data_IF_383660849252
#
_entry.id   IF_383660849252
#
_cell.length_a   1.000
_cell.length_b   1.000
_cell.length_c   1.000
_cell.angle_alpha   90.00
_cell.angle_beta   90.00
_cell.angle_gamma   90.00
#
_symmetry.space_group_name_H-M   'P 1'
#
loop_
_entity.id
_entity.type
_entity.pdbx_description
1 polymer ?
#
# COMPACT_ATOMS: atom_id res chain seq x y z
N UNK A 1 6.10 -25.91 -22.55
CA UNK A 1 6.03 -24.80 -22.81
C UNK A 1 6.22 -23.94 -21.09
N UNK A 2 7.67 -22.90 -21.18
CA UNK A 2 7.38 -21.58 -19.99
C UNK A 2 6.61 -20.63 -20.46
N UNK A 3 5.50 -20.32 -19.63
CA UNK A 3 4.99 -19.04 -19.85
C UNK A 3 5.34 -18.11 -19.24
N UNK A 4 5.88 -17.07 -20.09
CA UNK A 4 6.16 -15.84 -18.67
C UNK A 4 4.79 -14.94 -18.66
N UNK A 5 4.13 -14.52 -17.89
CA UNK A 5 3.27 -14.00 -17.49
C UNK A 5 3.70 -12.74 -17.20
N UNK A 6 2.09 -11.45 -17.13
CA UNK A 6 2.57 -10.37 -15.98
C UNK A 6 2.45 -9.37 -17.28
N UNK A 7 2.48 -7.47 -17.12
CA UNK A 7 2.91 -6.83 -17.92
C UNK A 7 4.82 -6.11 -17.79
N UNK A 8 5.05 -6.18 -19.01
CA UNK A 8 6.23 -5.62 -19.37
C UNK A 8 6.06 -4.47 -20.77
N UNK A 9 6.10 -3.71 -20.87
CA UNK A 9 5.47 -2.65 -19.75
C UNK A 9 4.81 -2.93 -18.69
N UNK A 10 5.18 -2.36 -17.00
CA UNK A 10 4.10 -1.88 -16.11
C UNK A 10 3.24 -0.99 -16.65
N UNK A 11 2.07 -0.90 -16.20
CA UNK A 11 0.96 0.07 -16.63
C UNK A 11 1.30 0.95 -15.48
N UNK A 12 1.28 3.00 -16.05
CA UNK A 12 1.81 3.72 -15.23
C UNK A 12 0.61 3.72 -13.72
N UNK A 13 -0.50 3.33 -13.75
CA UNK A 13 -1.43 3.55 -12.59
C UNK A 13 -0.79 2.30 -11.65
N UNK A 14 -0.73 1.17 -12.18
CA UNK A 14 0.00 0.38 -11.14
C UNK A 14 1.00 0.82 -11.03
N UNK A 15 2.38 1.27 -11.12
CA UNK A 15 3.52 2.06 -10.96
C UNK A 15 3.04 2.85 -10.01
N UNK A 16 2.44 3.85 -10.01
CA UNK A 16 2.03 5.08 -9.38
C UNK A 16 1.50 4.84 -8.17
N UNK A 17 0.56 4.07 -8.31
CA UNK A 17 -0.24 2.82 -6.98
C UNK A 17 0.77 2.46 -5.91
N UNK A 18 1.76 1.36 -6.44
CA UNK A 18 2.83 1.00 -5.80
C UNK A 18 3.90 2.15 -5.09
N UNK A 19 4.26 2.77 -5.97
CA UNK A 19 5.26 4.04 -5.17
C UNK A 19 4.35 4.78 -4.28
N UNK A 20 3.73 5.42 -4.19
CA UNK A 20 2.75 5.85 -3.16
C UNK A 20 2.07 5.18 -1.81
N UNK A 21 2.30 3.70 -1.86
CA UNK A 21 1.86 2.85 -0.89
C UNK A 21 3.10 2.96 -0.26
N UNK A 22 4.48 2.56 -0.96
CA UNK A 22 5.76 2.53 -0.50
C UNK A 22 5.98 3.51 0.37
N UNK A 23 6.01 4.72 0.25
CA UNK A 23 6.33 6.13 0.17
C UNK A 23 5.33 6.05 2.04
N UNK A 24 4.08 5.93 1.69
CA UNK A 24 3.21 5.88 2.56
C UNK A 24 3.84 4.82 3.84
N UNK A 25 4.13 3.52 3.83
CA UNK A 25 4.89 2.59 4.89
C UNK A 25 6.13 3.28 4.67
N UNK A 26 7.29 3.66 4.60
CA UNK A 26 8.30 3.85 5.02
C UNK A 26 8.04 4.96 6.37
N UNK A 27 7.03 6.09 5.75
CA UNK A 27 6.60 6.75 7.07
C UNK A 27 6.32 6.21 8.40
N UNK A 28 5.58 4.96 7.94
CA UNK A 28 4.59 4.53 9.03
C UNK A 28 5.79 3.12 10.21
N UNK A 29 6.11 3.55 11.43
CA UNK A 29 6.68 2.69 11.71
C UNK A 29 5.77 1.25 12.84
N UNK A 30 5.61 0.22 11.24
CA UNK A 30 4.87 -0.81 12.45
C UNK A 30 5.65 -1.10 14.13
N UNK A 31 4.66 -1.37 14.48
CA UNK A 31 4.55 -2.17 15.72
C UNK A 31 5.42 -1.31 17.06
N UNK A 32 5.66 0.28 16.36
CA UNK A 32 5.99 0.99 17.71
C UNK A 32 4.89 2.14 18.38
N UNK A 33 4.02 2.05 18.85
CA UNK A 33 3.03 2.80 19.77
C UNK A 33 3.52 3.98 20.00
N UNK A 34 4.74 3.39 20.76
CA UNK A 34 5.08 4.63 21.64
C UNK A 34 6.66 3.82 21.93
N UNK A 35 7.44 5.21 22.18
CA UNK A 35 9.04 4.79 22.23
C UNK A 35 9.64 5.71 23.58
N UNK A 36 9.76 5.53 24.96
CA UNK A 36 10.35 6.16 25.71
C UNK A 36 12.51 6.49 25.88
N UNK A 37 12.55 7.61 25.35
CA UNK A 37 14.22 7.71 25.53
C UNK A 37 14.39 9.04 26.33
N UNK A 38 15.08 8.95 27.07
CA UNK A 38 15.62 9.56 27.95
C UNK A 38 14.91 10.58 29.07
N UNK A 39 13.36 9.81 29.43
CA UNK A 39 12.21 10.06 30.27
C UNK A 39 11.38 10.87 29.54
N UNK A 40 11.43 11.43 28.30
CA UNK A 40 10.44 11.72 27.20
C UNK A 40 9.99 10.22 26.61
N UNK A 41 8.51 10.13 26.07
CA UNK A 41 7.62 9.46 25.85
C UNK A 41 7.18 9.97 24.61
N UNK A 42 7.98 9.73 23.40
CA UNK A 42 7.36 9.81 21.81
C UNK A 42 6.06 8.59 21.44
N UNK A 43 4.94 9.37 20.98
CA UNK A 43 4.10 8.67 20.52
C UNK A 43 3.90 8.42 19.21
N UNK A 44 3.78 7.79 18.31
CA UNK A 44 3.72 7.35 17.31
C UNK A 44 2.34 7.45 16.59
N UNK A 45 1.72 7.89 15.72
CA UNK A 45 0.45 8.06 15.07
C UNK A 45 -0.10 6.45 14.31
N UNK A 46 -0.62 5.61 14.83
CA UNK A 46 -1.00 4.91 14.00
C UNK A 46 -1.42 5.26 12.51
N UNK A 47 -0.49 4.46 11.40
CA UNK A 47 -1.31 4.45 10.01
C UNK A 47 -2.72 5.17 10.11
N UNK A 48 -3.42 5.89 9.43
CA UNK A 48 -4.61 6.53 8.95
C UNK A 48 -4.90 5.21 8.56
N UNK A 49 -5.91 4.69 9.14
CA UNK A 49 -6.40 3.19 8.96
C UNK A 49 -6.66 2.35 7.51
N UNK A 50 -6.01 3.28 6.77
CA UNK A 50 -6.73 3.09 5.31
C UNK A 50 -5.72 3.28 4.40
N UNK A 51 -5.64 2.26 3.32
CA UNK A 51 -4.46 2.40 2.21
C UNK A 51 -4.87 3.63 1.42
N UNK A 52 -3.84 4.21 0.74
CA UNK A 52 -4.07 5.87 -0.01
C UNK A 52 -5.17 5.11 -1.77
N UNK A 53 -5.79 6.09 -1.99
CA UNK A 53 -6.68 6.30 -2.40
C UNK A 53 -6.36 6.13 -3.99
N UNK A 54 -5.34 6.24 -4.61
CA UNK A 54 -4.91 5.86 -5.79
C UNK A 54 -4.32 4.39 -5.58
N UNK A 55 -3.52 3.46 -4.70
CA UNK A 55 -4.37 2.30 -4.65
C UNK A 55 -5.09 1.44 -4.75
N UNK A 56 -6.22 2.27 -3.78
CA UNK A 56 -7.54 1.21 -3.64
C UNK A 56 -8.22 0.93 -5.09
N UNK A 57 -7.92 2.44 -6.09
CA UNK A 57 -8.37 2.48 -7.50
C UNK A 57 -7.57 1.63 -8.14
N UNK A 58 -7.02 1.64 -8.28
CA UNK A 58 -5.52 0.45 -9.18
C UNK A 58 -6.22 -0.76 -8.86
N UNK A 59 -6.40 -1.30 -7.59
CA UNK A 59 -6.81 -2.45 -7.21
C UNK A 59 -8.71 -2.79 -8.23
N UNK A 60 -9.21 -2.07 -7.99
CA UNK A 60 -10.48 -1.89 -8.26
C UNK A 60 -10.92 -2.03 -10.07
N UNK A 61 -9.60 -1.41 -10.28
CA UNK A 61 -9.60 -1.34 -11.91
C UNK A 61 -8.91 -2.58 -12.59
N UNK A 62 -8.33 -3.05 -11.69
CA UNK A 62 -7.74 -4.67 -12.19
C UNK A 62 -7.77 -5.57 -11.99
N UNK A 63 -9.08 -5.56 -10.69
CA UNK A 63 -9.77 -6.67 -10.24
C UNK A 63 -10.28 -7.61 -11.04
N UNK A 64 -10.06 -9.16 -11.07
CA UNK A 64 -10.40 -10.19 -11.67
C UNK A 64 -11.76 -10.57 -11.30
N UNK A 65 -12.53 -11.10 -11.72
CA UNK A 65 -13.94 -11.75 -11.33
C UNK A 65 -14.37 -10.73 -10.88
N UNK A 66 -15.33 -9.88 -11.58
CA UNK A 66 -16.60 -8.31 -11.03
C UNK A 66 -17.63 -9.05 -11.04
N UNK A 67 -17.81 -10.31 -11.27
CA UNK A 67 -19.14 -10.60 -11.70
C UNK A 67 -19.84 -11.97 -10.96
N UNK A 68 -19.13 -11.90 -9.88
CA UNK A 68 -19.70 -13.21 -8.88
C UNK A 68 -20.27 -12.41 -7.35
N UNK A 69 -20.69 -11.02 -7.21
CA UNK A 69 -21.32 -10.22 -6.53
C UNK A 69 -22.72 -10.53 -6.42
N UNK A 70 -23.14 -10.86 -5.36
CA UNK A 70 -24.65 -11.08 -5.44
C UNK A 70 -25.42 -9.66 -5.85
#
# INVERSE_FOLDING_TARGET
MVYSHGYDPVPEDVAEAVLTEAQYLLTVQPGIASMTVGGESLSFSAPAAGMPLVWTRAVDRYRLNRGDLP
#
